data_IF_568975489953
#
_entry.id   IF_568975489953
#
_cell.length_a   1.000
_cell.length_b   1.000
_cell.length_c   1.000
_cell.angle_alpha   90.00
_cell.angle_beta   90.00
_cell.angle_gamma   90.00
#
_symmetry.space_group_name_H-M   'P 1'
#
loop_
_entity.id
_entity.type
_entity.pdbx_description
1 polymer ?
#
# COMPACT_ATOMS: atom_id res chain seq x y z
N UNK A 1 -0.28 -5.36 8.23
CA UNK A 1 -0.43 -5.62 7.26
C UNK A 1 -2.22 -5.77 6.85
N UNK A 2 -3.31 -6.09 7.74
CA UNK A 2 -4.89 -6.44 7.40
C UNK A 2 -5.45 -4.98 7.18
N UNK A 3 -4.94 -4.17 7.60
CA UNK A 3 -5.73 -2.76 7.89
C UNK A 3 -4.99 -2.35 6.73
N UNK A 4 -3.96 -2.83 5.89
CA UNK A 4 -3.58 -1.58 4.38
C UNK A 4 -4.45 -2.68 3.77
N UNK A 5 -4.50 -4.00 3.30
CA UNK A 5 -5.63 -5.01 3.12
C UNK A 5 -6.67 -4.56 2.65
N UNK A 6 -7.26 -4.05 3.84
CA UNK A 6 -9.09 -3.73 3.71
C UNK A 6 -8.74 -2.55 2.80
N UNK A 7 -7.92 -1.37 3.04
CA UNK A 7 -8.14 0.23 2.27
C UNK A 7 -7.64 -0.59 0.75
N UNK A 8 -6.41 -0.86 0.70
CA UNK A 8 -5.88 -1.40 -0.62
C UNK A 8 -7.34 -2.23 -1.32
N UNK A 9 -8.15 -3.04 -1.11
CA UNK A 9 -9.91 -3.37 -1.69
C UNK A 9 -10.32 -2.31 -1.86
N UNK A 10 -10.89 -1.13 -0.58
CA UNK A 10 -11.68 -0.06 -0.67
C UNK A 10 -10.82 1.12 -1.69
N UNK A 11 -9.83 0.79 -1.76
CA UNK A 11 -9.22 1.89 -2.89
C UNK A 11 -9.13 1.15 -4.38
N UNK A 12 -9.57 -0.08 -4.65
CA UNK A 12 -9.55 -0.97 -5.97
C UNK A 12 -7.99 -1.03 -6.09
N UNK A 13 -6.68 -0.92 -5.08
CA UNK A 13 -5.39 -0.49 -5.87
C UNK A 13 -4.59 -0.87 -4.48
N UNK A 14 -3.72 -2.00 -4.79
CA UNK A 14 -3.06 -3.15 -4.34
C UNK A 14 -1.37 -2.71 -4.25
N UNK A 15 -0.66 -2.83 -3.43
CA UNK A 15 0.48 -2.89 -2.85
C UNK A 15 1.28 -3.95 -3.56
N UNK A 16 2.45 -4.32 -3.95
CA UNK A 16 3.24 -5.24 -3.70
C UNK A 16 3.95 -5.12 -2.53
N UNK A 17 3.93 -6.55 -1.83
CA UNK A 17 4.58 -6.36 -0.50
C UNK A 17 5.10 -7.75 -0.23
N UNK A 18 6.24 -7.79 0.36
CA UNK A 18 7.41 -8.69 0.85
C UNK A 18 7.04 -8.93 2.73
N UNK A 19 7.33 -9.88 3.03
CA UNK A 19 6.61 -10.13 4.50
C UNK A 19 7.80 -11.28 4.75
N UNK A 20 8.63 -11.14 5.40
CA UNK A 20 9.54 -11.83 6.68
C UNK A 20 9.44 -11.34 8.11
N UNK A 21 8.73 -12.31 8.74
CA UNK A 21 8.14 -11.71 9.82
C UNK A 21 7.89 -11.04 10.33
N UNK A 22 8.90 -9.80 10.96
CA UNK A 22 7.96 -8.81 11.56
C UNK A 22 8.52 -7.19 10.94
N UNK A 23 9.17 -8.02 9.57
CA UNK A 23 9.68 -7.16 8.65
C UNK A 23 8.45 -7.05 7.50
N UNK A 24 8.34 -5.50 6.59
CA UNK A 24 7.09 -5.62 5.58
C UNK A 24 7.88 -4.69 4.88
N UNK A 25 8.15 -4.82 3.44
CA UNK A 25 8.77 -4.11 2.28
C UNK A 25 7.40 -3.99 1.85
N UNK A 26 7.08 -2.59 0.91
CA UNK A 26 6.07 -2.46 0.62
C UNK A 26 6.65 -1.10 -0.74
N UNK A 27 6.04 -1.39 -1.94
CA UNK A 27 6.02 -1.26 -3.38
C UNK A 27 5.06 -0.91 -3.97
N UNK A 28 4.84 0.78 -4.21
CA UNK A 28 3.76 1.09 -5.00
C UNK A 28 4.08 1.36 -5.93
N UNK A 29 3.26 1.25 -7.05
CA UNK A 29 2.89 1.51 -8.60
C UNK A 29 1.82 1.54 -8.79
N UNK A 30 1.09 2.14 -9.48
CA UNK A 30 -0.24 2.06 -10.55
C UNK A 30 0.09 1.14 -12.19
N UNK A 31 0.03 -0.26 -11.86
CA UNK A 31 -0.16 -0.77 -13.11
C UNK A 31 -0.34 0.00 -14.19
N UNK A 32 -1.41 0.25 -14.76
CA UNK A 32 -2.39 1.07 -15.79
C UNK A 32 -1.85 1.97 -16.28
N UNK A 33 -1.26 2.67 -15.41
CA UNK A 33 -0.34 3.83 -16.19
C UNK A 33 1.30 3.34 -15.74
N UNK A 34 1.86 2.64 -15.62
CA UNK A 34 3.39 2.16 -15.62
C UNK A 34 4.01 3.24 -14.70
N UNK A 35 3.52 3.79 -13.78
CA UNK A 35 3.89 5.06 -12.72
C UNK A 35 3.30 5.60 -11.68
N UNK A 36 3.94 6.25 -10.77
CA UNK A 36 3.33 7.11 -9.96
C UNK A 36 2.49 7.89 -10.25
N UNK A 37 1.04 7.64 -9.92
CA UNK A 37 -0.02 7.96 -9.23
C UNK A 37 -0.52 8.53 -7.96
N UNK A 38 -1.77 9.28 -8.08
CA UNK A 38 -2.82 9.83 -6.67
C UNK A 38 -3.01 9.32 -5.70
N UNK A 39 -2.84 7.64 -6.53
CA UNK A 39 -3.50 6.30 -5.90
C UNK A 39 -2.27 5.81 -4.82
N UNK A 40 -0.78 6.13 -5.41
CA UNK A 40 -0.33 5.42 -4.62
C UNK A 40 0.04 6.42 -3.48
N UNK A 41 0.09 7.66 -3.78
CA UNK A 41 0.09 8.40 -2.56
C UNK A 41 -0.66 8.68 -1.79
N UNK A 42 -2.52 8.15 -1.73
CA UNK A 42 -2.58 7.61 -1.03
C UNK A 42 -2.45 6.80 0.10
N UNK A 43 -2.16 5.37 -0.86
CA UNK A 43 -2.24 4.61 -0.30
C UNK A 43 -1.16 4.70 1.16
N UNK A 44 0.14 5.41 0.38
CA UNK A 44 1.20 5.23 1.30
C UNK A 44 0.67 5.98 2.29
N UNK A 45 0.59 7.31 2.34
CA UNK A 45 -0.34 7.67 3.80
C UNK A 45 -1.05 7.14 5.03
N UNK A 46 -2.04 6.28 4.16
CA UNK A 46 -2.72 5.27 4.90
C UNK A 46 -1.71 4.24 5.84
N UNK A 47 -0.69 3.42 5.38
CA UNK A 47 -0.04 2.63 5.08
C UNK A 47 0.89 3.23 6.44
N UNK A 48 1.47 4.63 5.95
CA UNK A 48 2.19 5.57 6.96
C UNK A 48 1.44 5.24 8.75
N UNK A 49 -0.19 5.94 8.43
CA UNK A 49 -1.21 6.08 9.71
C UNK A 49 -1.25 4.32 10.46
N UNK A 50 -0.56 3.44 9.62
CA UNK A 50 -1.22 2.41 9.88
C UNK A 50 -0.06 1.51 10.79
N UNK A 51 1.09 2.46 10.19
CA UNK A 51 2.27 1.98 11.10
C UNK A 51 2.54 2.78 12.54
N UNK A 52 1.88 3.76 12.54
CA UNK A 52 2.48 4.69 13.59
C UNK A 52 1.27 4.34 14.45
N UNK A 53 0.18 3.76 14.56
CA UNK A 53 -0.67 3.20 15.56
C UNK A 53 -0.52 2.23 16.59
#
# INVERSE_FOLDING_TARGET
MTRVALQAEKMNHHPEWFNVYNKVQITLTTHDCGRLTKKDLKLAQFIEKAATS
#
